data_IF_305690884053
#
_entry.id   IF_305690884053
#
_cell.length_a   1.000
_cell.length_b   1.000
_cell.length_c   1.000
_cell.angle_alpha   90.00
_cell.angle_beta   90.00
_cell.angle_gamma   90.00
#
_symmetry.space_group_name_H-M   'P 1'
#
loop_
_entity.id
_entity.type
_entity.pdbx_description
1 polymer ?
#
# COMPACT_ATOMS: atom_id res chain seq x y z
N UNK A 1 18.23 10.53 4.63
CA UNK A 1 19.80 9.51 4.22
C UNK A 1 19.57 8.41 5.01
N UNK A 2 19.92 6.86 4.29
CA UNK A 2 20.50 5.95 4.70
C UNK A 2 21.50 5.41 3.83
N UNK A 3 22.49 5.21 4.64
CA UNK A 3 23.94 4.80 4.03
C UNK A 3 24.01 5.87 2.83
N UNK A 4 24.18 6.93 2.87
CA UNK A 4 24.20 7.98 1.73
C UNK A 4 23.66 8.29 1.08
N UNK A 5 22.67 7.64 1.05
CA UNK A 5 21.32 7.41 -0.11
C UNK A 5 20.13 7.80 0.18
N UNK A 6 19.46 8.98 -0.41
CA UNK A 6 18.11 9.32 -0.12
C UNK A 6 17.12 7.92 0.22
N UNK A 7 16.47 8.28 0.81
CA UNK A 7 15.46 7.02 1.11
C UNK A 7 14.10 7.73 1.89
N UNK A 8 13.19 7.42 0.66
CA UNK A 8 12.00 8.12 1.10
C UNK A 8 11.01 7.27 1.13
N UNK A 9 10.05 7.65 2.15
CA UNK A 9 8.98 6.75 3.47
C UNK A 9 7.66 7.05 2.61
N UNK A 10 6.82 5.83 1.86
CA UNK A 10 5.45 6.38 1.28
C UNK A 10 4.41 5.94 2.39
N UNK A 11 3.73 6.82 2.90
CA UNK A 11 2.47 6.23 3.58
C UNK A 11 1.24 5.55 3.11
N UNK A 12 0.42 4.51 3.47
CA UNK A 12 -0.36 3.36 2.62
C UNK A 12 -1.41 3.22 3.52
N UNK A 13 -2.93 4.23 3.07
CA UNK A 13 -3.61 4.00 4.12
C UNK A 13 -4.36 2.45 4.02
N UNK A 14 -5.02 1.64 4.72
CA UNK A 14 -5.61 -0.01 5.03
C UNK A 14 -6.71 0.25 4.70
N UNK A 15 -7.75 1.15 4.84
CA UNK A 15 -9.19 1.69 4.90
C UNK A 15 -10.12 1.27 3.83
N UNK A 16 -9.39 1.32 2.47
CA UNK A 16 -10.14 1.21 1.32
C UNK A 16 -10.16 0.01 0.47
N UNK A 17 -11.41 -1.15 -0.23
CA UNK A 17 -11.21 -2.14 -0.94
C UNK A 17 -12.53 -1.67 -1.89
N UNK A 18 -12.88 -3.15 -2.73
CA UNK A 18 -13.58 -3.40 -3.47
C UNK A 18 -15.29 -3.47 -3.25
N UNK A 19 -15.37 -3.79 -1.92
CA UNK A 19 -16.63 -3.44 -1.67
C UNK A 19 -16.83 -2.84 -0.55
N UNK A 20 -18.00 -2.21 -0.07
CA UNK A 20 -18.52 -0.95 1.13
C UNK A 20 -19.05 0.85 -0.27
N UNK A 21 -19.57 1.10 1.17
CA UNK A 21 -20.58 2.49 0.25
C UNK A 21 -19.01 3.57 0.03
N UNK A 22 -17.93 3.51 0.51
CA UNK A 22 -16.74 4.37 -0.08
C UNK A 22 -16.51 4.48 -1.63
N UNK A 23 -15.70 5.11 -1.82
CA UNK A 23 -14.74 5.28 -3.31
C UNK A 23 -13.90 3.79 -3.38
N UNK A 24 -14.11 2.94 -4.34
CA UNK A 24 -13.75 1.76 -4.55
C UNK A 24 -12.56 2.00 -4.79
N UNK A 25 -11.28 0.74 -4.16
CA UNK A 25 -9.88 1.20 -4.38
C UNK A 25 -9.30 0.05 -4.27
N UNK A 26 -7.77 -0.13 -3.94
CA UNK A 26 -7.32 -1.58 -3.85
C UNK A 26 -6.89 -1.57 -2.24
N UNK A 27 -7.08 -2.87 -1.61
CA UNK A 27 -6.43 -3.07 -0.34
C UNK A 27 -5.21 -3.43 -0.53
N UNK A 28 -4.31 -2.26 0.33
CA UNK A 28 -2.83 -2.60 0.50
C UNK A 28 -2.38 -3.48 0.42
N UNK A 29 -2.96 -4.51 0.96
CA UNK A 29 -1.78 -5.77 1.44
C UNK A 29 -2.00 -6.47 0.13
N UNK A 30 -2.61 -6.33 -1.13
CA UNK A 30 -2.03 -6.85 -2.34
C UNK A 30 -0.42 -6.38 -2.61
N UNK A 31 -0.02 -5.79 -2.00
CA UNK A 31 1.58 -5.25 -2.34
C UNK A 31 2.71 -5.93 -0.83
N UNK A 32 1.66 -6.06 -0.11
CA UNK A 32 2.62 -6.16 1.50
C UNK A 32 3.37 -7.55 1.21
N UNK A 33 4.45 -7.74 1.37
CA UNK A 33 5.15 -9.22 1.64
C UNK A 33 4.99 -10.16 2.21
N UNK A 34 4.94 -11.50 1.97
CA UNK A 34 4.22 -12.44 2.74
C UNK A 34 5.55 -13.31 3.56
N UNK A 35 6.18 -12.47 4.72
CA UNK A 35 7.42 -12.35 5.75
C UNK A 35 6.39 -12.48 6.77
N UNK A 36 7.08 -13.04 7.96
CA UNK A 36 6.82 -12.98 8.93
C UNK A 36 8.04 -12.99 10.18
N UNK A 37 7.87 -12.37 11.32
CA UNK A 37 8.63 -12.62 12.54
C UNK A 37 9.31 -13.74 12.79
N UNK A 38 10.21 -13.80 13.53
CA UNK A 38 11.08 -15.23 13.78
C UNK A 38 10.51 -16.24 14.38
N UNK A 39 9.13 -15.21 15.40
CA UNK A 39 8.57 -15.85 16.82
C UNK A 39 7.49 -16.26 16.96
N UNK A 40 7.01 -15.92 15.38
CA UNK A 40 5.63 -15.81 15.83
C UNK A 40 4.77 -15.38 14.39
N UNK A 41 5.49 -15.52 13.20
CA UNK A 41 5.13 -15.18 12.13
C UNK A 41 3.98 -14.17 11.95
N UNK A 42 4.42 -12.74 12.73
CA UNK A 42 3.67 -11.90 12.59
C UNK A 42 4.17 -10.94 11.15
N UNK A 43 3.37 -10.74 10.39
CA UNK A 43 3.36 -9.82 8.85
C UNK A 43 4.51 -8.78 8.48
N UNK A 44 5.38 -8.41 8.20
CA UNK A 44 5.88 -7.46 8.16
C UNK A 44 5.47 -6.45 6.84
N UNK A 45 4.46 -5.69 7.39
CA UNK A 45 4.14 -4.72 7.05
C UNK A 45 4.09 -3.20 7.11
N UNK A 46 5.37 -3.03 7.73
CA UNK A 46 5.52 -1.73 8.64
C UNK A 46 6.82 -1.45 7.32
N UNK A 47 7.21 -2.02 7.47
CA UNK A 47 8.37 -1.30 6.53
C UNK A 47 8.68 -2.44 4.98
N UNK A 48 8.55 -1.93 3.97
CA UNK A 48 8.60 -2.90 2.75
C UNK A 48 9.04 -2.06 1.35
N UNK A 49 9.41 -2.71 0.43
CA UNK A 49 10.39 -1.57 -1.04
C UNK A 49 8.96 -1.30 -1.81
N UNK A 50 8.94 -0.45 -2.28
CA UNK A 50 7.99 -0.07 -3.54
C UNK A 50 8.11 0.91 -4.51
N UNK A 51 7.89 0.88 -5.45
CA UNK A 51 8.12 1.90 -6.73
C UNK A 51 6.86 2.76 -7.31
N UNK A 52 6.71 3.94 -7.40
CA UNK A 52 5.49 5.03 -7.50
C UNK A 52 5.97 5.34 -8.94
N UNK A 53 4.48 5.43 -9.45
CA UNK A 53 4.50 5.56 -11.37
C UNK A 53 3.30 6.51 -11.00
N UNK A 54 3.85 7.51 -12.22
CA UNK A 54 2.60 8.69 -12.22
C UNK A 54 1.41 7.79 -13.06
N UNK A 55 0.14 8.11 -12.83
CA UNK A 55 -0.28 7.62 -13.64
C UNK A 55 -1.90 8.13 -14.08
N UNK A 56 -2.47 8.13 -15.18
CA UNK A 56 -3.84 9.31 -15.72
C UNK A 56 -4.99 9.17 -14.16
N UNK A 57 -5.87 10.68 -13.93
CA UNK A 57 -6.66 10.49 -13.20
C UNK A 57 -7.41 9.44 -12.80
N UNK A 58 -7.81 8.87 -11.26
CA UNK A 58 -8.77 7.73 -11.58
C UNK A 58 -10.30 7.88 -12.19
N UNK A 59 -10.48 7.24 -13.16
CA UNK A 59 -12.12 7.34 -13.57
C UNK A 59 -12.59 8.08 -12.53
N UNK A 60 -13.63 9.01 -12.92
CA UNK A 60 -14.85 9.41 -12.43
C UNK A 60 -15.91 8.34 -11.99
N UNK A 61 -15.77 8.15 -10.71
CA UNK A 61 -16.92 7.42 -10.52
C UNK A 61 -18.46 7.47 -11.01
N UNK A 62 -19.10 6.54 -11.66
CA UNK A 62 -20.18 6.67 -12.22
C UNK A 62 -21.29 6.82 -11.50
N UNK A 63 -21.81 8.12 -11.18
CA UNK A 63 -23.21 8.47 -10.61
C UNK A 63 -24.01 6.80 -10.40
N UNK A 64 -24.36 7.05 -8.71
CA UNK A 64 -24.91 5.94 -8.29
C UNK A 64 -26.70 5.92 -8.64
#
# INVERSE_FOLDING_TARGET
MVDGKPCDVIGLPIHYGFIGLTRKGYGTNVITPPVGDASVNTPEYKAFLVDVKKTSAPATPATA
#
